data_IF_632147445683
#
_entry.id   IF_632147445683
#
_cell.length_a   1.000
_cell.length_b   1.000
_cell.length_c   1.000
_cell.angle_alpha   90.00
_cell.angle_beta   90.00
_cell.angle_gamma   90.00
#
_symmetry.space_group_name_H-M   'P 1'
#
loop_
_entity.id
_entity.type
_entity.pdbx_description
1 polymer ?
#
# COMPACT_ATOMS: atom_id res chain seq x y z
N UNK A 1 48.80 -7.79 -31.99
CA UNK A 1 49.84 -8.12 -31.05
C UNK A 1 48.81 -7.45 -29.78
N UNK A 2 47.49 -7.98 -29.33
CA UNK A 2 46.63 -7.60 -28.18
C UNK A 2 47.18 -8.22 -27.19
N UNK A 3 47.70 -6.96 -26.31
CA UNK A 3 47.77 -7.24 -24.92
C UNK A 3 47.09 -7.97 -23.91
N UNK A 4 47.58 -8.56 -23.47
CA UNK A 4 46.11 -9.43 -22.76
C UNK A 4 45.75 -8.94 -20.93
N UNK A 5 44.51 -7.87 -21.22
CA UNK A 5 44.25 -6.96 -19.89
C UNK A 5 44.36 -8.31 -18.67
N UNK A 6 45.12 -7.28 -17.53
CA UNK A 6 44.98 -7.94 -16.34
C UNK A 6 43.86 -8.33 -15.55
N UNK A 7 44.31 -9.67 -15.05
CA UNK A 7 42.30 -9.77 -14.06
C UNK A 7 43.05 -9.20 -13.51
N UNK A 8 41.24 -8.97 -13.02
CA UNK A 8 41.28 -7.87 -11.76
C UNK A 8 41.34 -8.62 -10.66
N UNK A 9 41.99 -7.41 -9.81
CA UNK A 9 41.93 -7.39 -8.72
C UNK A 9 41.27 -8.08 -7.55
N UNK A 10 41.63 -8.47 -6.30
CA UNK A 10 40.21 -8.63 -5.86
C UNK A 10 39.71 -7.73 -4.97
N UNK A 11 40.37 -6.06 -4.61
CA UNK A 11 40.09 -5.24 -4.43
C UNK A 11 39.26 -4.28 -5.37
N UNK A 12 39.36 -4.53 -6.46
CA UNK A 12 38.59 -4.23 -7.79
C UNK A 12 37.48 -4.81 -7.60
N UNK A 13 37.66 -6.21 -7.70
CA UNK A 13 36.50 -6.99 -7.63
C UNK A 13 35.16 -6.62 -6.32
N UNK A 14 35.79 -5.96 -5.15
CA UNK A 14 35.27 -5.76 -4.34
C UNK A 14 34.64 -4.14 -4.58
N UNK A 15 35.51 -3.28 -5.03
CA UNK A 15 34.61 -1.73 -5.28
C UNK A 15 33.68 -2.14 -6.69
N UNK A 16 33.94 -2.66 -7.58
CA UNK A 16 33.12 -2.87 -8.17
C UNK A 16 31.59 -3.74 -7.93
N UNK A 17 31.72 -4.46 -7.14
CA UNK A 17 30.04 -5.10 -6.15
C UNK A 17 30.17 -4.39 -5.16
N UNK A 18 30.83 -3.21 -4.69
CA UNK A 18 30.24 -2.16 -3.67
C UNK A 18 29.55 -1.10 -4.95
N UNK A 19 29.86 -1.22 -5.70
CA UNK A 19 29.04 0.21 -6.60
C UNK A 19 27.97 -0.55 -7.14
N UNK A 20 27.81 -1.71 -7.81
CA UNK A 20 26.72 -2.35 -8.30
C UNK A 20 25.06 -2.61 -6.58
N UNK A 21 26.59 -2.29 -5.83
CA UNK A 21 24.93 -2.31 -4.62
C UNK A 21 24.43 -1.18 -4.76
N UNK A 22 25.36 -0.35 -4.45
CA UNK A 22 25.23 1.16 -4.59
C UNK A 22 23.56 1.50 -5.63
N UNK A 23 24.76 1.54 -6.87
CA UNK A 23 23.36 1.22 -8.37
C UNK A 23 21.67 0.84 -7.80
N UNK A 24 21.86 -0.04 -7.51
CA UNK A 24 20.74 -1.31 -7.32
C UNK A 24 19.97 -0.60 -6.18
N UNK A 25 20.85 0.40 -5.00
CA UNK A 25 19.70 1.02 -4.06
C UNK A 25 18.86 1.95 -4.87
N UNK A 26 19.78 2.97 -5.77
CA UNK A 26 19.26 3.87 -6.19
C UNK A 26 18.23 3.58 -7.36
N UNK A 27 18.41 2.89 -7.86
CA UNK A 27 17.20 1.84 -9.07
C UNK A 27 15.74 1.51 -7.81
N UNK A 28 16.22 0.82 -6.94
CA UNK A 28 14.80 0.68 -6.53
C UNK A 28 14.26 2.21 -5.78
N UNK A 29 15.66 2.75 -5.24
CA UNK A 29 14.48 4.21 -4.28
C UNK A 29 13.89 5.21 -6.29
N UNK A 30 14.63 5.47 -7.34
CA UNK A 30 13.81 5.66 -8.37
C UNK A 30 12.41 5.04 -8.81
N UNK A 31 12.30 3.81 -8.49
CA UNK A 31 11.32 2.89 -8.58
C UNK A 31 9.88 3.29 -7.72
N UNK A 32 10.66 3.35 -6.20
CA UNK A 32 9.58 3.89 -5.65
C UNK A 32 9.06 5.33 -5.61
N UNK A 33 10.25 6.31 -6.38
CA UNK A 33 9.83 7.63 -6.54
C UNK A 33 8.56 7.66 -7.52
N UNK A 34 9.04 6.88 -9.22
CA UNK A 34 8.76 6.71 -9.72
C UNK A 34 7.07 6.37 -9.50
N UNK A 35 7.06 5.75 -8.59
CA UNK A 35 5.94 4.59 -8.22
C UNK A 35 4.47 5.47 -7.91
N UNK A 36 3.77 6.39 -8.91
CA UNK A 36 2.90 7.40 -8.41
C UNK A 36 2.55 7.50 -7.59
N UNK A 37 2.76 7.98 -6.33
CA UNK A 37 1.96 8.69 -5.11
C UNK A 37 0.45 9.49 -5.48
N UNK A 38 0.17 9.55 -6.82
CA UNK A 38 -0.98 10.11 -7.43
C UNK A 38 -1.71 8.75 -8.47
N UNK A 39 -0.98 7.43 -8.25
CA UNK A 39 -1.59 6.65 -8.73
C UNK A 39 -2.45 5.45 -7.60
N UNK A 40 -2.24 6.03 -6.41
CA UNK A 40 -2.84 5.84 -4.89
C UNK A 40 -3.61 6.95 -4.82
N UNK A 41 -5.09 6.88 -6.02
CA UNK A 41 -6.09 7.31 -5.35
C UNK A 41 -6.85 7.43 -4.42
N UNK A 42 -7.65 8.39 -3.76
CA UNK A 42 -8.29 8.57 -2.78
C UNK A 42 -9.14 7.04 -2.66
N UNK A 43 -9.84 6.23 -3.78
CA UNK A 43 -9.94 5.14 -4.41
C UNK A 43 -9.56 4.50 -4.11
N UNK A 44 -8.17 4.13 -4.81
CA UNK A 44 -7.44 3.02 -4.42
C UNK A 44 -7.16 2.77 -2.96
N UNK A 45 -7.16 3.92 -2.15
CA UNK A 45 -6.77 3.93 -0.12
C UNK A 45 -8.26 3.10 0.19
N UNK A 46 -9.13 3.97 -0.23
CA UNK A 46 -10.28 3.02 0.25
C UNK A 46 -10.68 1.80 0.27
N UNK A 47 -10.36 1.45 -1.46
CA UNK A 47 -10.20 -0.20 -2.01
C UNK A 47 -9.48 -0.89 -0.88
N UNK A 48 -8.73 -0.17 -0.53
CA UNK A 48 -7.14 -1.66 0.79
C UNK A 48 -8.13 -1.24 2.00
N UNK A 49 -8.41 -0.39 2.21
CA UNK A 49 -9.59 0.22 3.78
C UNK A 49 -10.09 -1.74 3.65
N UNK A 50 -11.38 -1.60 2.56
CA UNK A 50 -12.12 -2.65 2.14
C UNK A 50 -12.30 -3.96 2.13
N UNK A 51 -10.62 -3.81 1.82
CA UNK A 51 -10.06 -5.29 1.59
C UNK A 51 -9.36 -5.96 3.37
N UNK A 52 -8.98 -4.91 3.27
CA UNK A 52 -7.97 -5.46 5.16
C UNK A 52 -9.43 -5.33 5.93
N UNK A 53 -10.76 -4.71 6.32
CA UNK A 53 -11.37 -5.02 7.23
C UNK A 53 -11.97 -6.45 7.19
N UNK A 54 -12.28 -7.56 6.54
CA UNK A 54 -12.69 -8.90 7.19
C UNK A 54 -13.92 -8.56 7.40
N UNK A 55 -14.81 -10.45 8.02
CA UNK A 55 -16.11 -10.12 7.97
C UNK A 55 -16.32 -10.20 9.66
N UNK A 56 -15.24 -10.35 10.65
CA UNK A 56 -15.91 -10.21 11.73
C UNK A 56 -16.10 -8.89 12.11
N UNK A 57 -15.76 -7.86 11.32
CA UNK A 57 -16.10 -6.51 11.60
C UNK A 57 -14.73 -5.67 12.54
N UNK A 58 -15.00 -4.40 12.75
CA UNK A 58 -13.78 -3.80 13.68
C UNK A 58 -14.67 -3.10 14.43
N UNK A 59 -13.81 -3.33 15.75
CA UNK A 59 -13.87 -1.90 16.77
C UNK A 59 -13.58 -0.46 16.48
N UNK A 60 -13.64 0.15 17.32
CA UNK A 60 -13.72 1.47 17.11
C UNK A 60 -12.26 2.15 16.90
N UNK A 61 -11.62 1.31 17.75
CA UNK A 61 -9.63 1.45 17.92
C UNK A 61 -9.49 1.06 16.54
N UNK A 62 -9.51 -0.46 16.11
CA UNK A 62 -9.28 -0.68 15.00
C UNK A 62 -9.71 -0.08 13.73
N UNK A 63 -10.61 0.24 13.43
CA UNK A 63 -11.24 1.18 12.55
C UNK A 63 -10.29 2.34 12.57
N UNK A 64 -9.96 3.13 13.40
CA UNK A 64 -9.53 4.43 13.57
C UNK A 64 -8.01 4.17 13.11
N UNK A 65 -7.40 2.82 13.32
CA UNK A 65 -5.81 2.58 13.51
C UNK A 65 -5.94 2.44 11.87
N UNK A 66 -6.90 1.52 11.23
CA UNK A 66 -6.80 0.93 9.70
C UNK A 66 -6.69 2.07 8.90
N UNK A 67 -7.83 3.09 9.49
CA UNK A 67 -7.45 4.15 8.49
C UNK A 67 -6.70 5.19 8.48
N UNK A 68 -5.74 5.39 9.57
CA UNK A 68 -4.16 6.05 10.00
C UNK A 68 -3.05 4.92 9.17
N UNK A 69 -3.59 3.53 9.08
CA UNK A 69 -2.62 3.16 7.75
C UNK A 69 -2.34 3.47 6.63
N UNK A 70 -4.02 3.99 6.10
CA UNK A 70 -3.83 4.49 5.05
C UNK A 70 -3.79 5.55 4.70
N UNK A 71 -3.36 6.31 5.77
CA UNK A 71 -3.02 7.85 5.34
C UNK A 71 -4.45 8.82 5.49
N UNK A 72 -5.74 8.21 5.70
CA UNK A 72 -6.58 9.17 6.48
C UNK A 72 -6.63 9.29 7.63
N UNK A 73 -7.26 10.51 8.76
CA UNK A 73 -7.88 10.91 9.42
C UNK A 73 -8.90 9.78 10.01
N UNK A 74 -8.58 9.60 11.98
CA UNK A 74 -9.55 8.62 12.35
C UNK A 74 -10.84 9.16 12.25
N UNK A 75 -10.87 10.61 11.97
CA UNK A 75 -12.39 10.52 12.42
C UNK A 75 -13.11 10.62 10.77
N UNK A 76 -12.48 9.99 9.66
CA UNK A 76 -12.89 9.76 7.98
C UNK A 76 -13.97 8.54 8.68
N UNK A 77 -13.53 7.35 9.53
CA UNK A 77 -14.16 6.35 10.09
C UNK A 77 -15.70 6.90 10.48
N UNK A 78 -15.75 8.05 11.43
CA UNK A 78 -17.34 8.34 11.31
C UNK A 78 -17.73 8.75 10.37
N UNK A 79 -17.24 9.56 8.91
CA UNK A 79 -17.95 10.42 8.30
C UNK A 79 -18.24 8.81 7.32
N UNK A 80 -18.09 7.30 7.22
CA UNK A 80 -18.06 6.12 6.66
C UNK A 80 -19.57 5.94 7.20
N UNK A 81 -19.49 6.24 8.61
CA UNK A 81 -21.05 5.65 9.34
C UNK A 81 -22.02 6.50 8.83
N UNK A 82 -21.66 7.58 9.04
CA UNK A 82 -22.71 8.46 8.32
C UNK A 82 -23.60 8.71 6.89
N UNK A 83 -22.27 8.18 5.67
CA UNK A 83 -22.34 7.99 4.61
C UNK A 83 -22.92 6.68 3.85
N UNK A 84 -23.36 5.50 5.26
CA UNK A 84 -23.68 4.18 4.77
C UNK A 84 -22.74 3.52 4.42
N UNK A 85 -21.63 3.46 4.47
CA UNK A 85 -20.19 2.68 4.47
C UNK A 85 -20.10 1.59 4.99
N UNK A 86 -20.61 1.82 6.30
CA UNK A 86 -20.44 1.15 7.86
C UNK A 86 -21.26 1.18 8.77
N UNK A 87 -22.03 0.05 9.11
CA UNK A 87 -22.78 -0.31 10.37
C UNK A 87 -22.47 -0.51 11.65
N UNK A 88 -22.62 -0.31 12.33
CA UNK A 88 -22.57 -0.57 13.62
C UNK A 88 -23.81 -1.39 14.26
N UNK A 89 -23.25 -2.80 14.67
CA UNK A 89 -23.79 -3.65 15.08
C UNK A 89 -23.83 -3.65 16.36
N UNK A 90 -24.71 -4.75 16.82
CA UNK A 90 -25.14 -4.78 18.56
C UNK A 90 -23.96 -5.10 19.34
N UNK A 91 -22.98 -5.76 18.62
CA UNK A 91 -21.52 -6.36 19.15
C UNK A 91 -20.50 -4.76 19.40
N UNK A 92 -21.26 -3.82 18.88
CA UNK A 92 -20.21 -2.65 19.07
C UNK A 92 -19.48 -2.29 17.98
N UNK A 93 -19.39 -3.63 16.83
CA UNK A 93 -18.57 -3.54 15.71
C UNK A 93 -19.02 -2.74 14.45
N UNK A 94 -18.23 -2.47 13.77
CA UNK A 94 -18.08 -1.76 12.21
C UNK A 94 -18.05 -3.02 11.38
N UNK A 95 -19.43 -2.79 10.42
CA UNK A 95 -19.13 -3.89 9.59
C UNK A 95 -19.24 -2.65 7.76
N UNK A 96 -18.77 -3.31 7.20
CA UNK A 96 -19.07 -3.33 5.88
C UNK A 96 -20.56 -3.11 5.54
N UNK A 97 -21.12 -1.98 5.23
CA UNK A 97 -22.50 -2.78 4.91
C UNK A 97 -22.52 -3.13 3.48
N UNK A 98 -23.85 -3.60 2.59
CA UNK A 98 -24.16 -3.79 1.68
C UNK A 98 -23.60 -3.28 0.25
N UNK A 99 -23.39 -1.63 0.38
CA UNK A 99 -23.00 -0.63 -0.24
C UNK A 99 -21.73 -0.80 -0.89
N UNK A 100 -21.06 -0.82 0.79
CA UNK A 100 -19.19 -0.62 0.51
C UNK A 100 -18.73 -2.14 -0.11
N UNK A 101 -19.63 -3.43 0.05
CA UNK A 101 -19.50 -4.36 -0.70
C UNK A 101 -19.44 -4.30 -2.13
N UNK A 102 -20.45 -3.50 -2.79
CA UNK A 102 -21.29 -3.62 -4.20
C UNK A 102 -20.03 -2.83 -4.49
N UNK A 103 -19.66 -1.48 -3.83
CA UNK A 103 -18.81 -0.98 -4.36
C UNK A 103 -17.27 -1.15 -4.66
N UNK A 104 -17.41 -2.51 -3.83
CA UNK A 104 -15.69 -2.77 -3.96
C UNK A 104 -15.94 -4.34 -4.76
N UNK A 105 -17.12 -4.42 -5.03
CA UNK A 105 -17.03 -5.73 -6.19
C UNK A 105 -16.88 -5.32 -7.49
N UNK A 106 -17.35 -3.67 -8.15
CA UNK A 106 -17.22 -2.97 -9.16
C UNK A 106 -16.06 -2.79 -9.54
N UNK A 107 -15.11 -2.36 -8.36
CA UNK A 107 -13.29 -2.37 -8.34
C UNK A 107 -12.87 -3.14 -8.93
N UNK A 108 -13.22 -4.64 -8.97
CA UNK A 108 -12.42 -5.80 -8.78
C UNK A 108 -12.86 -6.17 -10.68
N UNK A 109 -13.89 -5.76 -11.30
CA UNK A 109 -14.03 -5.96 -12.46
C UNK A 109 -14.04 -4.52 -13.53
N UNK A 110 -12.67 -4.66 -13.61
CA UNK A 110 -13.00 -3.45 -14.89
C UNK A 110 -12.96 -3.96 -15.95
N UNK A 111 -14.05 -3.59 -16.67
CA UNK A 111 -14.31 -4.20 -18.25
C UNK A 111 -13.00 -3.20 -19.03
#
# INVERSE_FOLDING_TARGET
MESPTPPPTPRADRIAAALRQISAGFAALADAVAADPAEATEESRYRAIMSEWGRQGLTRAEASALFRKHGFSPQAAGGWVRGDWLEVRDDGRRYLTERSLRWRAEQEDPE
#
